data_IF_183442785543
#
_entry.id   IF_183442785543
#
_cell.length_a   1.000
_cell.length_b   1.000
_cell.length_c   1.000
_cell.angle_alpha   90.00
_cell.angle_beta   90.00
_cell.angle_gamma   90.00
#
_symmetry.space_group_name_H-M   'P 1'
#
loop_
_entity.id
_entity.type
_entity.pdbx_description
1 polymer ?
#
# COMPACT_ATOMS: atom_id res chain seq x y z
N UNK A 1 1.11 -6.02 2.46
CA UNK A 1 1.44 -6.71 1.53
C UNK A 1 0.00 -6.70 0.49
N UNK A 2 0.56 -6.18 -0.74
CA UNK A 2 -0.37 -5.83 -1.85
C UNK A 2 -1.06 -7.10 -2.79
N UNK A 3 -1.88 -7.09 -3.36
CA UNK A 3 -2.63 -8.02 -4.43
C UNK A 3 -1.32 -8.30 -5.57
N UNK A 4 -0.46 -7.51 -5.78
CA UNK A 4 1.05 -7.25 -7.27
C UNK A 4 1.90 -7.98 -5.70
N UNK A 5 2.46 -7.73 -5.17
CA UNK A 5 3.52 -8.50 -4.30
C UNK A 5 3.35 -9.84 -4.11
N UNK A 6 1.80 -10.55 -3.77
CA UNK A 6 1.62 -11.33 -3.67
C UNK A 6 1.15 -12.42 -4.88
N UNK A 7 1.12 -11.97 -5.98
CA UNK A 7 1.15 -12.54 -7.45
C UNK A 7 2.60 -12.58 -7.82
N UNK A 8 3.56 -11.49 -7.46
CA UNK A 8 4.64 -11.32 -8.04
C UNK A 8 5.64 -12.62 -7.01
N UNK A 9 4.99 -12.89 -5.95
CA UNK A 9 5.39 -14.12 -4.91
C UNK A 9 5.16 -15.43 -5.69
N UNK A 10 4.08 -15.35 -6.25
CA UNK A 10 3.34 -16.81 -6.43
C UNK A 10 3.78 -17.66 -7.34
N UNK A 11 5.51 -17.69 -7.31
CA UNK A 11 6.06 -18.15 -8.78
C UNK A 11 5.73 -19.94 -9.11
N UNK A 12 4.89 -20.71 -8.60
CA UNK A 12 4.52 -21.99 -8.79
C UNK A 12 2.96 -22.28 -8.98
N UNK A 13 2.50 -23.11 -9.38
CA UNK A 13 1.09 -22.85 -9.63
C UNK A 13 0.33 -23.34 -8.38
N UNK A 14 0.64 -23.99 -7.28
CA UNK A 14 0.44 -24.00 -6.35
C UNK A 14 0.40 -23.04 -5.19
N UNK A 15 1.59 -22.45 -5.86
CA UNK A 15 1.27 -20.87 -4.26
C UNK A 15 0.35 -20.00 -5.59
N UNK A 16 0.25 -20.07 -6.55
CA UNK A 16 -0.85 -19.11 -7.52
C UNK A 16 -2.15 -19.24 -6.95
N UNK A 17 -2.43 -20.73 -6.72
CA UNK A 17 -3.75 -21.42 -6.72
C UNK A 17 -3.70 -20.82 -5.11
N UNK A 18 -3.09 -21.00 -4.39
CA UNK A 18 -3.17 -20.43 -2.26
C UNK A 18 -3.38 -18.65 -2.54
N UNK A 19 -2.90 -18.56 -3.36
CA UNK A 19 -2.84 -16.58 -3.13
C UNK A 19 -3.94 -16.12 -3.52
N UNK A 20 -4.84 -17.04 -4.59
CA UNK A 20 -6.07 -16.72 -5.15
C UNK A 20 -6.67 -17.17 -3.73
N UNK A 21 -7.00 -18.16 -3.43
CA UNK A 21 -7.66 -18.64 -2.15
C UNK A 21 -7.84 -17.34 -1.40
N UNK A 22 -6.49 -16.78 -0.69
CA UNK A 22 -6.11 -15.98 0.50
C UNK A 22 -6.89 -14.90 0.03
N UNK A 23 -6.70 -14.84 -1.40
CA UNK A 23 -7.87 -13.12 -1.73
C UNK A 23 -9.43 -13.12 -1.23
N UNK A 24 -9.76 -14.64 -2.06
CA UNK A 24 -11.15 -14.89 -1.94
C UNK A 24 -11.91 -13.98 -0.89
N UNK A 25 -12.00 -14.12 0.20
CA UNK A 25 -12.49 -13.14 1.40
C UNK A 25 -12.11 -12.10 1.46
N UNK A 26 -11.27 -11.43 1.09
CA UNK A 26 -10.41 -9.93 0.99
C UNK A 26 -11.47 -8.86 0.14
N UNK A 27 -11.65 -7.83 0.68
CA UNK A 27 -12.19 -6.74 -0.14
C UNK A 27 -10.78 -6.28 -0.87
N UNK A 28 -11.06 -6.10 -2.12
CA UNK A 28 -9.62 -5.65 -2.86
C UNK A 28 -10.10 -3.68 -3.46
N UNK A 29 -8.99 -3.41 -2.46
CA UNK A 29 -9.17 -1.90 -2.96
C UNK A 29 -8.36 -1.55 -4.37
N UNK A 30 -9.09 -0.61 -5.56
CA UNK A 30 -8.17 -0.45 -6.46
C UNK A 30 -7.58 0.96 -6.19
N UNK A 31 -6.49 1.32 -7.68
CA UNK A 31 -5.73 2.03 -7.36
C UNK A 31 -6.62 2.87 -7.96
N UNK A 32 -6.94 3.77 -7.43
CA UNK A 32 -7.71 5.04 -8.48
C UNK A 32 -6.77 6.41 -8.80
N UNK A 33 -7.68 7.47 -9.13
CA UNK A 33 -7.18 8.73 -9.93
C UNK A 33 -6.87 9.34 -8.33
N UNK A 34 -7.95 9.29 -7.32
CA UNK A 34 -7.16 9.98 -5.85
C UNK A 34 -6.62 9.41 -5.15
N UNK A 35 -6.63 8.01 -4.86
CA UNK A 35 -5.31 7.01 -4.19
C UNK A 35 -4.14 7.78 -4.98
N UNK A 36 -3.90 8.10 -6.17
CA UNK A 36 -2.82 8.59 -7.08
C UNK A 36 -2.35 9.79 -6.82
N UNK A 37 -3.53 10.43 -6.72
CA UNK A 37 -2.63 11.91 -6.58
C UNK A 37 -2.70 11.91 -5.20
N UNK A 38 -3.14 12.17 -4.21
CA UNK A 38 -2.90 11.38 -2.79
C UNK A 38 -1.33 11.20 -2.70
N UNK A 39 -1.09 9.98 -3.07
CA UNK A 39 0.30 9.25 -3.15
C UNK A 39 1.33 10.43 -3.96
N UNK A 40 1.14 10.70 -5.14
CA UNK A 40 1.76 11.90 -5.65
C UNK A 40 2.02 12.96 -5.02
N UNK A 41 1.23 13.51 -4.26
CA UNK A 41 0.99 15.33 -3.41
C UNK A 41 1.93 14.75 -2.03
N UNK A 42 1.85 13.47 -1.38
CA UNK A 42 2.99 13.13 -0.44
C UNK A 42 4.39 13.49 -0.71
N UNK A 43 4.31 12.23 -1.69
CA UNK A 43 5.70 12.17 -2.50
C UNK A 43 6.91 13.47 -2.85
N UNK A 44 5.90 14.70 -3.43
CA UNK A 44 6.26 15.73 -3.51
C UNK A 44 6.78 16.53 -2.29
N UNK A 45 5.68 16.51 -1.20
CA UNK A 45 6.20 16.98 0.29
C UNK A 45 7.03 16.65 1.14
N UNK A 46 7.51 15.02 0.76
CA UNK A 46 8.60 14.40 0.96
C UNK A 46 9.94 14.70 0.76
N UNK A 47 9.82 14.81 -0.85
CA UNK A 47 10.97 15.20 -1.62
C UNK A 47 11.29 16.85 -0.74
N UNK A 48 10.40 17.67 -1.16
CA UNK A 48 11.01 19.46 -0.50
C UNK A 48 11.19 19.03 0.90
N UNK A 49 11.29 18.22 2.06
CA UNK A 49 11.71 17.68 2.75
C UNK A 49 12.30 17.02 3.33
N UNK A 50 13.65 16.60 2.16
CA UNK A 50 14.65 15.70 1.62
C UNK A 50 14.85 14.44 1.98
N UNK A 51 13.36 13.80 2.26
CA UNK A 51 12.93 12.68 2.92
C UNK A 51 12.57 11.73 1.21
N UNK A 52 12.79 10.67 1.33
CA UNK A 52 11.88 9.77 0.52
C UNK A 52 10.97 8.13 1.09
N UNK A 53 10.35 7.89 0.55
CA UNK A 53 9.22 7.20 0.54
C UNK A 53 9.38 5.68 -0.76
N UNK A 54 9.56 4.42 -0.65
CA UNK A 54 9.20 4.00 -2.14
C UNK A 54 7.91 3.78 -2.39
N UNK A 55 7.36 3.89 -3.51
CA UNK A 55 6.76 4.47 -4.54
C UNK A 55 4.96 3.29 -3.88
N UNK A 56 5.44 1.94 -3.89
CA UNK A 56 4.70 1.08 -3.18
C UNK A 56 4.35 1.64 -2.01
N UNK A 57 4.92 1.89 -0.69
CA UNK A 57 4.53 2.08 0.36
C UNK A 57 3.39 3.59 0.45
N UNK A 58 3.82 4.68 -0.63
CA UNK A 58 3.09 5.48 -0.96
C UNK A 58 1.62 5.83 -1.14
N UNK A 59 1.91 4.44 -2.42
CA UNK A 59 0.39 3.81 -3.03
C UNK A 59 -0.49 3.32 -2.29
N UNK A 60 0.04 2.39 -1.40
CA UNK A 60 -0.79 1.25 -0.40
C UNK A 60 -1.33 2.50 0.95
N UNK A 61 -0.23 3.32 1.23
CA UNK A 61 -0.91 4.13 2.11
C UNK A 61 -2.04 5.00 1.80
N UNK A 62 -1.73 5.36 0.26
CA UNK A 62 -3.18 6.83 -0.26
C UNK A 62 -4.29 5.54 0.01
N UNK A 63 -4.10 4.42 -0.79
CA UNK A 63 -5.27 3.71 -1.04
C UNK A 63 -5.97 3.53 0.41
N UNK A 64 -4.95 3.10 1.53
CA UNK A 64 -5.76 2.59 2.75
C UNK A 64 -6.47 4.33 3.07
N UNK A 65 -5.44 5.35 3.01
CA UNK A 65 -6.13 6.24 3.84
C UNK A 65 -7.55 6.76 2.95
N UNK A 66 -8.07 6.35 1.66
CA UNK A 66 -9.12 7.28 1.14
C UNK A 66 -9.79 6.46 1.85
N UNK A 67 -9.75 4.81 1.68
CA UNK A 67 -10.84 3.92 1.72
C UNK A 67 -11.01 3.97 3.37
N UNK A 68 -10.20 4.76 3.99
CA UNK A 68 -10.81 4.80 5.61
C UNK A 68 -9.93 3.64 6.33
N UNK A 69 -9.63 2.69 5.74
CA UNK A 69 -8.77 1.45 6.49
C UNK A 69 -7.61 2.32 7.49
N UNK A 70 -7.39 1.41 8.48
CA UNK A 70 -6.37 1.31 9.29
C UNK A 70 -5.29 0.30 8.65
N UNK A 71 -3.75 0.72 8.37
CA UNK A 71 -2.52 -0.08 7.81
C UNK A 71 -2.51 -1.00 8.93
N UNK A 72 -1.86 -2.10 8.69
CA UNK A 72 -1.54 -3.21 9.36
C UNK A 72 -0.10 -3.45 8.15
N UNK A 73 1.04 -3.42 9.56
CA UNK A 73 2.61 -3.72 8.54
C UNK A 73 3.07 -4.00 9.13
N UNK A 74 3.97 -5.02 9.10
CA UNK A 74 5.37 -5.19 10.22
C UNK A 74 6.67 -4.24 9.57
N UNK A 75 6.33 -3.32 8.75
CA UNK A 75 7.77 -2.55 8.35
C UNK A 75 7.40 -1.64 9.20
N UNK A 76 8.62 -1.16 9.98
CA UNK A 76 9.18 -0.40 11.04
C UNK A 76 9.34 1.33 10.54
N UNK A 77 9.49 0.81 9.20
CA UNK A 77 10.02 2.43 8.34
C UNK A 77 8.40 2.70 7.43
N UNK A 78 7.74 2.10 7.52
CA UNK A 78 6.35 2.70 6.96
C UNK A 78 5.47 3.92 8.07
N UNK A 79 5.88 4.01 8.95
CA UNK A 79 5.31 4.95 10.05
C UNK A 79 5.68 6.49 9.33
N UNK A 80 6.94 6.45 8.81
CA UNK A 80 7.36 7.57 8.57
C UNK A 80 6.66 8.69 6.83
N UNK A 81 5.26 7.92 6.83
CA UNK A 81 4.26 8.16 6.33
C UNK A 81 3.69 9.51 7.06
N UNK A 82 4.13 10.42 8.21
CA UNK A 82 3.10 11.22 8.81
C UNK A 82 2.57 12.20 8.28
N UNK A 83 2.59 12.28 7.14
CA UNK A 83 1.79 13.69 5.91
C UNK A 83 0.56 12.74 4.72
N UNK A 84 0.58 11.46 5.37
CA UNK A 84 -0.72 10.34 5.27
C UNK A 84 -0.89 10.24 6.63
N UNK A 85 -2.26 10.68 7.22
CA UNK A 85 -2.67 10.91 8.17
C UNK A 85 -3.69 9.20 8.23
N UNK A 86 -2.55 8.35 8.77
CA UNK A 86 -2.54 6.72 8.70
C UNK A 86 -2.54 6.22 10.10
N UNK A 87 -3.29 5.40 10.33
CA UNK A 87 -3.98 4.73 11.57
C UNK A 87 -3.38 2.91 11.13
N UNK A 88 -1.89 3.19 12.01
CA UNK A 88 -0.84 2.29 11.19
C UNK A 88 -0.95 1.62 12.68
N UNK A 89 -1.83 -0.10 13.03
CA UNK A 89 -1.43 -0.66 14.03
C UNK A 89 -0.12 -1.88 13.84
#
# INVERSE_FOLDING_TARGET
>A
MSVYELSLGATTAARERAALELLEPLVLLPLDSDASWAAGTTMRTLHRDGRTAPLRDLLVGAIAREAGYRLYTSDRRFPSLESLDLKVV
#
